data_IF_053699113433
#
_entry.id   IF_053699113433
#
_cell.length_a   1.000
_cell.length_b   1.000
_cell.length_c   1.000
_cell.angle_alpha   90.00
_cell.angle_beta   90.00
_cell.angle_gamma   90.00
#
_symmetry.space_group_name_H-M   'P 1'
#
loop_
_entity.id
_entity.type
_entity.pdbx_description
1 polymer ?
#
# COMPACT_ATOMS: atom_id res chain seq x y z
N UNK A 1 -14.84 18.76 -73.69
CA UNK A 1 -16.14 18.19 -72.91
C UNK A 1 -14.95 16.56 -72.55
N UNK A 2 -15.16 16.06 -71.76
CA UNK A 2 -16.10 16.71 -70.14
C UNK A 2 -14.57 15.49 -69.53
N UNK A 3 -14.03 16.00 -68.53
CA UNK A 3 -13.38 14.97 -67.18
C UNK A 3 -14.85 14.52 -66.73
N UNK A 4 -14.74 13.13 -66.36
CA UNK A 4 -14.94 12.46 -65.34
C UNK A 4 -14.25 11.63 -64.15
N UNK A 5 -13.26 11.64 -63.96
CA UNK A 5 -13.13 11.01 -62.41
C UNK A 5 -13.52 11.05 -61.36
N UNK A 6 -14.25 9.79 -61.27
CA UNK A 6 -15.04 9.64 -59.94
C UNK A 6 -14.60 8.10 -59.54
N UNK A 7 -13.46 8.21 -59.13
CA UNK A 7 -13.36 7.07 -57.93
C UNK A 7 -14.10 7.47 -56.42
N UNK A 8 -15.29 6.87 -56.50
CA UNK A 8 -15.75 7.48 -55.29
C UNK A 8 -14.92 6.31 -54.00
N UNK A 9 -14.74 6.43 -53.52
CA UNK A 9 -13.83 6.08 -52.27
C UNK A 9 -15.12 5.39 -51.33
N UNK A 10 -15.08 3.79 -51.00
CA UNK A 10 -16.37 3.70 -50.21
C UNK A 10 -16.17 4.36 -48.58
N UNK A 11 -16.93 5.11 -48.06
CA UNK A 11 -17.37 5.70 -47.49
C UNK A 11 -16.88 4.42 -45.58
N UNK A 12 -17.21 3.43 -45.70
CA UNK A 12 -16.84 2.77 -44.53
C UNK A 12 -15.09 2.27 -44.28
N UNK A 13 -14.47 2.27 -45.33
CA UNK A 13 -12.87 1.77 -44.83
C UNK A 13 -12.19 3.42 -43.88
N UNK A 14 -12.54 4.54 -44.23
CA UNK A 14 -12.20 5.90 -43.45
C UNK A 14 -12.46 6.02 -42.18
N UNK A 15 -13.71 4.92 -41.60
CA UNK A 15 -14.43 5.18 -40.60
C UNK A 15 -13.67 4.22 -39.46
N UNK A 16 -13.08 2.80 -40.31
CA UNK A 16 -12.59 1.98 -39.85
C UNK A 16 -11.02 1.97 -39.35
N UNK A 17 -10.71 3.11 -39.98
CA UNK A 17 -9.35 3.39 -39.96
C UNK A 17 -9.30 4.66 -38.89
N UNK A 18 -10.30 5.08 -38.81
CA UNK A 18 -10.60 6.25 -37.42
C UNK A 18 -10.71 5.61 -36.10
N UNK A 19 -11.59 4.52 -36.20
CA UNK A 19 -11.77 4.02 -35.00
C UNK A 19 -10.26 2.97 -34.31
N UNK A 20 -9.75 2.60 -35.21
CA UNK A 20 -8.49 2.33 -34.67
C UNK A 20 -7.15 3.08 -34.26
N UNK A 21 -7.78 4.73 -34.62
CA UNK A 21 -6.56 5.68 -34.03
C UNK A 21 -7.15 6.14 -32.26
N UNK A 22 -7.98 5.83 -32.05
CA UNK A 22 -8.48 5.58 -30.88
C UNK A 22 -8.37 4.54 -29.73
N UNK A 23 -6.90 4.55 -30.25
CA UNK A 23 -6.62 3.39 -29.19
C UNK A 23 -5.79 3.88 -28.06
N UNK A 24 -6.05 5.24 -27.17
CA UNK A 24 -5.34 5.77 -26.39
C UNK A 24 -5.26 4.74 -25.33
N UNK A 25 -4.19 3.82 -25.46
CA UNK A 25 -3.71 3.11 -24.25
C UNK A 25 -4.11 3.75 -23.42
N UNK A 26 -4.88 4.06 -22.65
CA UNK A 26 -4.70 4.68 -20.67
C UNK A 26 -3.46 3.90 -20.53
N UNK A 27 -2.44 4.39 -20.29
CA UNK A 27 -1.44 3.69 -19.19
C UNK A 27 -2.28 2.87 -17.86
N UNK A 28 -2.21 1.75 -18.03
CA UNK A 28 -2.90 0.98 -16.89
C UNK A 28 -1.60 0.63 -16.04
N UNK A 29 -1.51 1.81 -15.05
CA UNK A 29 -0.88 1.27 -14.14
C UNK A 29 -0.92 0.03 -13.40
N UNK A 30 0.00 -0.54 -13.62
CA UNK A 30 -0.26 -2.03 -13.04
C UNK A 30 -0.43 -1.51 -11.90
N UNK A 31 -0.97 -2.23 -11.03
CA UNK A 31 -1.04 -2.76 -9.48
C UNK A 31 -0.06 -3.28 -9.65
N UNK A 32 0.81 -2.77 -7.93
CA UNK A 32 2.12 -3.61 -7.50
C UNK A 32 1.44 -4.80 -7.08
N UNK A 33 1.66 -6.16 -7.68
CA UNK A 33 1.67 -7.49 -7.10
C UNK A 33 2.46 -8.45 -6.28
N UNK A 34 2.06 -8.53 -5.21
CA UNK A 34 3.82 -9.30 -4.80
C UNK A 34 2.46 -10.47 -3.89
N UNK A 35 3.08 -11.52 -3.37
CA UNK A 35 2.96 -12.65 -2.70
C UNK A 35 4.38 -13.00 -1.57
N UNK A 36 3.43 -12.92 -0.04
CA UNK A 36 4.25 -12.81 0.89
C UNK A 36 3.10 -14.01 1.44
N UNK A 37 4.53 -14.35 2.74
CA UNK A 37 3.93 -16.07 3.43
C UNK A 37 2.19 -16.21 3.65
N UNK A 38 1.76 -15.14 3.84
CA UNK A 38 0.54 -15.20 4.63
C UNK A 38 -0.60 -14.83 3.30
N UNK A 39 -0.15 -14.23 2.14
CA UNK A 39 -1.33 -14.46 0.47
C UNK A 39 -0.46 -13.40 -0.02
N UNK A 40 -1.05 -13.09 -1.33
CA UNK A 40 -1.08 -12.01 -2.22
C UNK A 40 -1.39 -10.47 -1.66
N UNK A 41 -0.83 -9.63 -1.97
CA UNK A 41 -0.90 -8.40 -1.76
C UNK A 41 -1.06 -7.13 -2.84
N UNK A 42 -1.36 -6.66 -2.59
CA UNK A 42 -1.59 -5.21 -4.00
C UNK A 42 -1.04 -3.94 -3.32
N UNK A 43 0.01 -3.38 -3.55
CA UNK A 43 0.61 -1.77 -3.10
C UNK A 43 0.15 -1.46 -4.39
N UNK A 44 0.98 0.11 -3.58
CA UNK A 44 0.52 1.37 -5.28
C UNK A 44 1.72 2.02 -5.64
N UNK A 45 1.93 2.90 -6.69
CA UNK A 45 3.04 3.53 -6.97
C UNK A 45 2.78 4.90 -6.11
N UNK A 46 4.01 5.74 -5.65
CA UNK A 46 4.05 7.11 -4.85
C UNK A 46 5.18 7.86 -5.14
N UNK A 47 4.81 8.58 -5.63
CA UNK A 47 5.69 9.86 -5.69
C UNK A 47 6.00 10.55 -4.73
N UNK A 48 7.47 10.32 -4.01
CA UNK A 48 7.56 11.44 -2.60
C UNK A 48 8.94 12.21 -2.64
N UNK A 49 8.53 13.47 -2.73
CA UNK A 49 9.92 14.40 -3.02
C UNK A 49 10.34 13.95 -4.52
N UNK A 50 9.66 13.79 -5.42
CA UNK A 50 10.04 13.60 -7.07
C UNK A 50 10.38 12.19 -7.16
N UNK A 51 10.56 11.23 -6.48
CA UNK A 51 11.34 10.50 -6.45
C UNK A 51 9.86 8.93 -6.53
N UNK A 52 10.00 7.91 -7.77
CA UNK A 52 9.22 7.16 -7.05
C UNK A 52 9.41 6.05 -6.24
N UNK A 53 8.10 5.62 -5.37
CA UNK A 53 8.22 4.35 -4.60
C UNK A 53 6.75 3.57 -4.92
N UNK A 54 7.55 2.03 -4.73
CA UNK A 54 6.35 1.55 -4.40
C UNK A 54 5.77 1.10 -2.65
N UNK A 55 4.74 1.43 -2.71
CA UNK A 55 4.44 1.43 -1.29
C UNK A 55 3.26 0.54 -1.28
N UNK A 56 3.47 -0.38 0.21
CA UNK A 56 2.47 -1.30 0.71
C UNK A 56 1.96 -0.59 2.22
N UNK A 57 0.70 -0.74 2.40
CA UNK A 57 0.52 -0.11 3.81
C UNK A 57 -1.04 -1.15 4.19
N UNK A 58 -1.04 -1.48 5.78
CA UNK A 58 -1.48 -1.69 6.65
C UNK A 58 -1.63 -3.69 5.87
N UNK A 59 -0.52 -4.09 5.93
CA UNK A 59 0.08 -5.35 5.92
C UNK A 59 -0.12 -5.91 7.53
N UNK A 60 -1.25 -6.87 7.73
CA UNK A 60 -1.02 -7.68 9.22
C UNK A 60 0.19 -8.53 9.17
N UNK A 61 0.61 -8.33 10.65
CA UNK A 61 1.71 -9.33 10.79
C UNK A 61 1.68 -10.09 11.81
N UNK A 62 0.57 -9.68 12.80
CA UNK A 62 0.10 -10.35 13.66
C UNK A 62 -1.19 -10.50 13.63
N UNK A 63 -2.16 -11.62 14.84
CA UNK A 63 -3.46 -11.46 14.97
C UNK A 63 -4.14 -10.24 15.25
N UNK A 64 -5.13 -9.62 15.16
CA UNK A 64 -5.53 -9.00 15.92
C UNK A 64 -5.87 -8.95 17.51
N UNK A 65 -5.07 -7.95 18.89
CA UNK A 65 -4.86 -8.69 20.33
C UNK A 65 -5.93 -8.36 20.89
N UNK A 66 -7.27 -8.64 20.24
CA UNK A 66 -8.60 -8.10 20.77
C UNK A 66 -9.52 -9.54 21.20
N UNK A 67 -10.53 -9.07 22.17
CA UNK A 67 -11.39 -10.68 22.81
C UNK A 67 -10.10 -11.36 23.90
N UNK A 68 -10.03 -12.43 24.02
CA UNK A 68 -9.23 -13.66 24.33
C UNK A 68 -7.84 -13.41 24.11
N UNK A 69 -7.12 -12.81 23.14
CA UNK A 69 -6.19 -12.45 22.76
C UNK A 69 -5.56 -11.39 23.12
N UNK A 70 -6.32 -10.59 24.41
CA UNK A 70 -5.84 -9.22 25.00
C UNK A 70 -4.77 -9.73 25.62
N UNK A 71 -3.74 -9.02 25.53
CA UNK A 71 -2.62 -9.22 26.54
C UNK A 71 -1.99 -9.97 26.22
N UNK A 72 -2.01 -11.44 25.62
CA UNK A 72 -1.34 -12.45 25.12
C UNK A 72 0.03 -12.10 24.17
N UNK A 73 0.81 -12.68 23.70
CA UNK A 73 1.90 -12.81 23.08
C UNK A 73 1.06 -12.75 21.97
N UNK A 74 1.36 -11.71 20.77
CA UNK A 74 1.01 -11.62 19.21
C UNK A 74 1.17 -13.23 18.94
N UNK A 75 -0.03 -13.47 17.67
CA UNK A 75 0.55 -14.95 16.96
C UNK A 75 0.22 -14.17 15.72
N UNK A 76 0.78 -15.28 14.95
CA UNK A 76 0.63 -15.10 13.43
C UNK A 76 -0.75 -14.87 12.47
N UNK A 77 -0.47 -14.09 11.66
CA UNK A 77 -1.88 -13.38 10.92
C UNK A 77 -2.08 -14.41 10.30
N UNK A 78 -3.84 -14.46 10.25
CA UNK A 78 -4.53 -15.42 9.20
C UNK A 78 -4.44 -15.62 8.04
N UNK A 79 -3.66 -16.33 7.32
CA UNK A 79 -4.12 -16.23 5.82
C UNK A 79 -5.23 -16.00 5.20
N UNK A 80 -5.08 -14.89 4.23
CA UNK A 80 -6.03 -14.87 3.06
C UNK A 80 -6.09 -15.14 2.04
N UNK A 81 -7.16 -15.36 1.07
CA UNK A 81 -7.02 -15.63 -0.20
C UNK A 81 -7.67 -14.80 -1.30
N UNK A 82 -7.12 -14.51 -2.56
CA UNK A 82 -6.96 -13.68 -3.17
C UNK A 82 -5.90 -12.85 -2.99
N UNK A 83 -6.08 -11.79 -3.74
CA UNK A 83 -5.56 -10.43 -3.37
C UNK A 83 -5.81 -8.95 -2.45
N UNK A 84 -4.99 -9.17 -1.23
CA UNK A 84 -5.12 -8.30 -0.11
C UNK A 84 -5.02 -6.86 -0.92
N UNK A 85 -5.64 -5.31 -0.69
CA UNK A 85 -5.07 -4.27 -1.08
C UNK A 85 -4.81 -3.67 -0.03
N UNK A 86 -3.26 -3.16 0.04
CA UNK A 86 -2.32 -2.19 0.68
C UNK A 86 -2.25 -1.35 0.37
N UNK A 87 -2.78 -0.46 0.01
CA UNK A 87 -2.86 1.15 -0.40
C UNK A 87 -3.26 1.55 0.56
N UNK A 88 -3.98 1.46 1.79
CA UNK A 88 -4.47 2.46 2.67
C UNK A 88 -3.49 2.06 4.35
N UNK A 89 -3.65 2.91 5.25
CA UNK A 89 -3.01 2.86 6.67
C UNK A 89 -4.10 2.10 7.14
N UNK A 90 -3.19 1.32 8.13
CA UNK A 90 -4.74 0.73 9.35
C UNK A 90 -4.60 1.66 10.39
N UNK A 91 -5.72 1.19 11.23
CA UNK A 91 -5.94 1.94 12.48
C UNK A 91 -4.46 2.18 13.25
N UNK A 92 -4.63 3.03 13.96
CA UNK A 92 -3.27 3.40 14.92
C UNK A 92 -4.03 2.80 15.94
N UNK A 93 -2.58 2.54 17.32
CA UNK A 93 -3.21 1.81 18.07
C UNK A 93 -3.82 2.55 19.64
N UNK A 94 -4.71 1.87 19.90
CA UNK A 94 -5.18 2.83 21.10
C UNK A 94 -4.10 3.09 22.26
N UNK A 95 -4.07 4.85 22.23
CA UNK A 95 -3.30 5.53 23.32
C UNK A 95 -3.96 6.74 23.57
N UNK A 96 -3.24 7.31 24.86
CA UNK A 96 -4.17 8.47 25.42
C UNK A 96 -3.85 9.77 23.91
N UNK A 97 -4.78 10.77 24.31
CA UNK A 97 -4.91 11.64 23.34
C UNK A 97 -3.77 12.65 23.50
N UNK A 98 -3.48 12.72 24.43
CA UNK A 98 -2.13 13.88 25.26
C UNK A 98 -0.98 13.95 24.63
N UNK A 99 -1.29 12.53 24.74
CA UNK A 99 0.10 11.25 23.68
C UNK A 99 0.59 11.91 22.45
N UNK A 100 -0.77 12.48 21.58
CA UNK A 100 -0.73 12.36 19.64
C UNK A 100 -0.71 13.93 19.89
N UNK A 101 -0.73 15.01 20.53
CA UNK A 101 -1.50 16.49 20.48
C UNK A 101 0.13 17.17 19.59
N UNK A 102 0.95 16.60 19.43
CA UNK A 102 2.51 17.32 18.47
C UNK A 102 2.50 16.82 17.19
N UNK A 103 1.42 15.82 16.72
CA UNK A 103 0.94 14.84 15.19
C UNK A 103 -0.11 15.34 14.35
N UNK A 104 -0.27 16.69 13.72
CA UNK A 104 -1.37 17.02 13.25
C UNK A 104 -2.23 15.79 11.98
N UNK A 105 -0.75 14.68 11.36
CA UNK A 105 -1.44 13.30 10.94
C UNK A 105 -2.67 12.70 11.72
N UNK A 106 -2.55 12.75 13.05
CA UNK A 106 -3.32 12.10 14.40
C UNK A 106 -4.37 12.21 14.44
N UNK A 107 -5.00 13.67 14.00
CA UNK A 107 -6.18 14.02 14.97
C UNK A 107 -7.62 13.58 14.10
N UNK A 108 -7.18 13.44 12.41
CA UNK A 108 -8.17 12.48 11.88
C UNK A 108 -8.23 11.03 11.94
N UNK A 109 -7.00 10.63 12.37
CA UNK A 109 -6.87 9.08 12.38
C UNK A 109 -8.03 8.22 13.13
N UNK A 110 -7.84 6.83 12.56
CA UNK A 110 -9.33 5.76 13.22
C UNK A 110 -8.15 5.13 14.70
N UNK A 111 -8.50 4.81 15.30
CA UNK A 111 -7.93 4.04 16.63
C UNK A 111 -8.98 2.86 16.56
N UNK A 112 -7.91 1.79 17.17
CA UNK A 112 -8.25 0.51 16.95
C UNK A 112 -7.16 -0.22 18.36
N UNK A 113 -8.00 -1.31 19.11
CA UNK A 113 -6.79 -2.24 19.14
C UNK A 113 -6.40 -3.48 18.14
N UNK A 114 -7.35 -3.67 17.09
CA UNK A 114 -6.77 -3.99 15.94
C UNK A 114 -5.55 -3.06 15.66
N UNK A 115 -4.61 -3.16 15.25
CA UNK A 115 -3.56 -2.06 15.15
C UNK A 115 -2.44 -2.74 14.88
N UNK A 116 -2.40 -4.02 14.50
CA UNK A 116 -0.57 -4.99 14.41
C UNK A 116 -0.50 -4.73 12.88
N UNK A 117 -0.10 -4.49 12.31
CA UNK A 117 0.10 -3.50 10.87
C UNK A 117 1.43 -3.07 10.70
N UNK A 118 1.97 -3.20 9.76
CA UNK A 118 3.31 -2.57 9.04
C UNK A 118 2.91 -2.03 7.80
N UNK A 119 3.97 -1.19 7.11
CA UNK A 119 3.98 -0.53 5.89
C UNK A 119 5.16 -0.39 5.58
N UNK A 120 5.59 -0.68 4.76
CA UNK A 120 6.89 -1.12 3.41
C UNK A 120 6.99 0.26 2.37
N UNK A 121 7.75 0.87 2.03
CA UNK A 121 8.28 2.00 1.16
C UNK A 121 9.59 1.33 0.65
N UNK A 122 9.39 0.99 -0.50
CA UNK A 122 10.87 0.73 -1.50
C UNK A 122 10.59 1.49 -2.68
N UNK A 123 12.10 2.08 -3.09
CA UNK A 123 12.52 2.95 -4.56
C UNK A 123 11.94 2.04 -5.56
N UNK A 124 11.74 2.84 -6.68
CA UNK A 124 11.30 2.12 -7.83
C UNK A 124 12.34 2.43 -8.80
N UNK A 125 12.92 2.05 -9.59
CA UNK A 125 12.22 0.49 -10.05
C UNK A 125 13.34 -0.49 -9.13
N UNK A 126 12.42 -1.82 -8.53
CA UNK A 126 12.79 -2.50 -7.82
C UNK A 126 14.03 -3.14 -8.37
N UNK A 127 15.24 -3.20 -7.85
CA UNK A 127 16.31 -3.33 -8.52
C UNK A 127 16.86 -4.96 -8.31
N UNK A 128 17.53 -5.77 -8.98
CA UNK A 128 17.95 -6.76 -9.27
C UNK A 128 18.68 -7.01 -7.53
N UNK A 129 19.27 -6.02 -7.05
CA UNK A 129 20.49 -5.96 -6.18
C UNK A 129 19.38 -5.66 -4.77
N UNK A 130 20.58 -6.29 -3.77
CA UNK A 130 19.71 -6.23 -2.43
C UNK A 130 19.78 -4.76 -1.53
N UNK A 131 18.46 -4.23 -1.23
CA UNK A 131 18.70 -3.15 -0.75
C UNK A 131 19.06 -2.78 0.81
N UNK A 132 19.20 -2.12 1.51
CA UNK A 132 19.39 -1.94 2.97
C UNK A 132 18.23 -1.73 3.59
N UNK A 133 18.04 -2.73 4.74
CA UNK A 133 16.35 -2.32 5.20
C UNK A 133 16.34 -1.87 6.37
N UNK A 134 16.05 -0.18 6.48
CA UNK A 134 15.90 0.61 7.06
C UNK A 134 14.20 0.10 8.17
N UNK A 135 14.05 -0.38 9.59
CA UNK A 135 12.91 -0.30 10.56
C UNK A 135 12.83 0.55 11.16
N UNK A 136 11.68 1.39 11.01
CA UNK A 136 11.09 2.53 11.90
C UNK A 136 10.37 2.15 13.25
N UNK A 137 11.02 2.36 14.65
CA UNK A 137 10.03 1.91 15.30
C UNK A 137 9.33 3.34 16.04
N UNK A 138 8.48 3.32 15.92
CA UNK A 138 7.72 4.99 16.24
C UNK A 138 7.12 4.62 17.71
N UNK A 139 8.17 5.14 18.50
CA UNK A 139 7.95 5.28 20.01
C UNK A 139 7.38 6.42 20.43
N UNK A 140 6.10 6.60 21.07
CA UNK A 140 5.30 8.00 21.71
C UNK A 140 5.49 7.88 23.72
N UNK A 141 6.13 9.03 23.52
CA UNK A 141 7.05 9.29 24.82
C UNK A 141 6.41 8.30 26.52
N UNK A 142 4.98 7.76 26.48
CA UNK A 142 4.22 7.84 27.52
C UNK A 142 4.09 6.53 27.75
N UNK A 143 5.18 5.36 27.84
CA UNK A 143 4.84 3.96 28.52
C UNK A 143 6.54 3.86 28.55
N UNK A 144 6.96 4.53 29.46
CA UNK A 144 8.02 4.25 30.23
C UNK A 144 7.28 3.69 31.40
N UNK A 145 6.76 2.55 31.35
CA UNK A 145 7.07 2.12 32.61
C UNK A 145 8.65 1.61 32.67
N UNK A 146 9.11 1.59 34.21
CA UNK A 146 10.48 0.99 34.07
C UNK A 146 10.57 -0.21 34.47
N UNK A 147 10.39 -1.02 33.11
CA UNK A 147 10.95 -2.19 33.29
C UNK A 147 12.47 -2.08 33.75
N UNK A 148 12.80 -2.03 34.87
CA UNK A 148 13.80 -2.51 35.07
C UNK A 148 14.07 -4.35 34.92
N UNK A 149 14.39 -4.28 33.72
CA UNK A 149 15.49 -5.76 33.67
C UNK A 149 16.23 -6.05 34.78
N UNK A 150 15.63 -6.83 35.90
CA UNK A 150 16.27 -7.67 36.76
C UNK A 150 17.13 -8.76 35.77
N UNK A 151 18.22 -8.34 34.91
CA UNK A 151 19.08 -9.49 34.71
C UNK A 151 19.30 -10.27 35.87
N UNK A 152 18.54 -11.35 35.88
CA UNK A 152 19.16 -12.44 36.91
C UNK A 152 20.03 -13.55 36.05
N UNK A 153 21.57 -12.76 36.20
CA UNK A 153 22.21 -13.86 36.10
C UNK A 153 22.95 -14.01 38.15
#
# INVERSE_FOLDING_TARGET
>A
MRILWQREWPRPLLIFILFRLCSCQLRHISPFELTVNSGAIRGERVIIKGEDYTVFKGIPYAMPPVGYLRFQMPKEPAKWRGVMNATQFSALCVQRMDSLATDPERHTAHFSEDCLYLNVFSPTPVSPFFFSVLVLLKSIPLIIQFFTLRSKY
#
